data_IF_010058068325
#
_entry.id   IF_010058068325
#
_cell.length_a   1.000
_cell.length_b   1.000
_cell.length_c   1.000
_cell.angle_alpha   90.00
_cell.angle_beta   90.00
_cell.angle_gamma   90.00
#
_symmetry.space_group_name_H-M   'P 1'
#
loop_
_entity.id
_entity.type
_entity.pdbx_description
1 polymer ?
#
# COMPACT_ATOMS: atom_id res chain seq x y z
N UNK A 1 56.44 21.25 28.69
CA UNK A 1 56.11 21.70 27.82
C UNK A 1 54.89 21.84 27.19
N UNK A 2 54.22 23.00 27.56
CA UNK A 2 52.90 23.78 27.29
C UNK A 2 52.78 24.27 26.22
N UNK A 3 51.41 24.02 25.04
CA UNK A 3 51.10 24.22 24.53
C UNK A 3 49.58 25.24 24.16
N UNK A 4 50.51 26.76 24.15
CA UNK A 4 49.27 27.78 24.48
C UNK A 4 48.17 27.97 23.12
N UNK A 5 47.24 27.70 23.83
CA UNK A 5 45.74 27.95 22.85
C UNK A 5 45.67 29.51 22.59
N UNK A 6 45.55 30.25 20.40
CA UNK A 6 45.40 31.40 20.38
C UNK A 6 43.41 31.79 20.11
N UNK A 7 42.93 32.69 20.41
CA UNK A 7 41.51 32.49 20.15
C UNK A 7 41.31 33.49 18.81
N UNK A 8 40.46 32.99 17.70
CA UNK A 8 40.23 33.81 16.47
C UNK A 8 38.80 34.58 16.72
N UNK A 9 38.62 35.96 16.19
CA UNK A 9 37.68 36.52 16.64
C UNK A 9 36.36 36.77 16.07
N UNK A 10 35.38 36.67 17.45
CA UNK A 10 33.90 36.90 16.65
C UNK A 10 33.73 38.20 15.50
N UNK A 11 33.08 38.09 14.17
CA UNK A 11 32.58 38.91 13.36
C UNK A 11 31.16 38.68 13.63
N UNK A 12 30.58 39.82 14.09
CA UNK A 12 29.17 40.39 13.89
C UNK A 12 28.59 41.28 13.49
N UNK A 13 27.50 41.31 12.71
CA UNK A 13 26.76 42.50 12.08
C UNK A 13 27.70 43.25 11.18
N UNK A 14 26.15 42.92 9.43
CA UNK A 14 25.75 43.89 9.07
C UNK A 14 24.19 43.57 8.64
N UNK A 15 23.37 44.73 9.20
CA UNK A 15 22.13 44.91 8.78
C UNK A 15 21.99 45.22 7.19
N UNK A 16 20.82 44.89 6.73
CA UNK A 16 20.56 45.71 5.21
C UNK A 16 18.75 45.38 5.17
N UNK A 17 18.31 46.92 5.74
CA UNK A 17 17.19 47.64 5.76
C UNK A 17 17.28 48.10 4.25
N UNK A 18 16.55 47.74 3.41
CA UNK A 18 15.69 48.29 2.06
C UNK A 18 14.37 47.67 1.70
N UNK A 19 13.10 48.26 2.03
CA UNK A 19 13.02 49.79 1.36
C UNK A 19 11.38 49.16 1.18
N UNK A 20 10.64 49.58 2.19
CA UNK A 20 9.19 50.36 1.85
C UNK A 20 9.16 51.16 0.97
N UNK A 21 8.67 51.34 -0.36
CA UNK A 21 7.87 52.50 -1.25
C UNK A 21 6.18 52.21 -1.58
N UNK A 22 5.39 52.64 -1.13
CA UNK A 22 3.74 52.46 -1.81
C UNK A 22 3.77 53.30 -3.03
N UNK A 23 3.01 52.26 -4.28
CA UNK A 23 2.21 53.13 -5.00
C UNK A 23 0.69 52.64 -5.35
N UNK A 24 -0.04 53.29 -4.25
CA UNK A 24 -1.76 53.04 -4.63
C UNK A 24 -2.16 54.25 -5.59
N UNK A 25 -3.25 53.73 -6.43
CA UNK A 25 -3.85 54.40 -7.23
C UNK A 25 -3.34 54.31 -8.95
N UNK A 26 -4.51 53.41 -9.71
CA UNK A 26 -5.56 54.52 -10.70
C UNK A 26 -6.39 53.60 -11.61
N UNK A 27 -7.81 53.58 -10.66
CA UNK A 27 -8.98 53.28 -11.28
C UNK A 27 -8.84 54.55 -12.25
N UNK A 28 -9.52 54.50 -13.14
CA UNK A 28 -10.52 54.71 -14.10
C UNK A 28 -9.93 55.70 -15.38
N UNK A 29 -9.71 55.59 -16.56
CA UNK A 29 -10.28 56.57 -17.61
C UNK A 29 -9.43 55.44 -19.17
N UNK A 30 -10.76 54.44 -19.92
CA UNK A 30 -10.89 54.82 -21.21
C UNK A 30 -11.88 54.32 -21.82
N UNK A 31 -12.91 54.73 -22.01
CA UNK A 31 -14.35 54.45 -22.77
C UNK A 31 -13.58 54.92 -24.10
N UNK A 32 -13.85 54.45 -25.13
CA UNK A 32 -14.93 55.16 -26.20
C UNK A 32 -14.59 54.05 -27.68
N UNK A 33 -15.35 53.23 -27.97
CA UNK A 33 -15.43 53.03 -29.26
C UNK A 33 -16.29 51.11 -29.18
N UNK A 34 -17.68 51.30 -29.46
CA UNK A 34 -18.57 51.79 -29.94
C UNK A 34 -19.21 51.27 -31.35
N UNK A 35 -20.58 51.06 -30.76
CA UNK A 35 -21.14 50.81 -32.02
C UNK A 35 -21.38 49.04 -33.16
N UNK A 36 -22.39 48.07 -32.80
CA UNK A 36 -23.37 48.48 -33.34
C UNK A 36 -24.43 46.61 -33.08
N UNK A 37 -25.31 47.01 -32.30
CA UNK A 37 -26.85 46.23 -32.89
C UNK A 37 -27.66 46.61 -33.81
N UNK A 38 -28.59 46.22 -34.58
CA UNK A 38 -29.92 45.88 -34.23
C UNK A 38 -30.12 44.49 -34.33
N UNK A 39 -31.27 44.22 -33.34
CA UNK A 39 -32.78 43.68 -33.71
C UNK A 39 -32.93 42.05 -34.39
N UNK A 40 -33.75 41.39 -33.33
CA UNK A 40 -35.03 40.89 -33.60
C UNK A 40 -35.10 39.42 -33.02
N UNK A 41 -36.16 39.21 -32.01
CA UNK A 41 -37.69 39.34 -32.04
C UNK A 41 -37.94 37.94 -32.88
N UNK A 42 -38.07 36.88 -32.13
CA UNK A 42 -39.19 36.05 -32.05
C UNK A 42 -39.53 35.05 -30.58
N UNK A 43 -40.52 35.24 -29.74
CA UNK A 43 -41.14 34.54 -28.94
C UNK A 43 -41.96 33.89 -29.89
N UNK A 44 -42.65 32.49 -29.80
CA UNK A 44 -43.61 32.20 -30.08
C UNK A 44 -43.91 31.03 -29.00
N UNK A 45 -44.86 31.48 -28.28
CA UNK A 45 -45.52 30.47 -27.10
C UNK A 45 -46.99 30.04 -27.86
N UNK A 46 -47.08 29.07 -27.19
CA UNK A 46 -48.59 27.95 -27.23
C UNK A 46 -48.44 27.22 -28.34
N UNK A 47 -49.39 26.29 -28.03
CA UNK A 47 -49.82 26.00 -26.90
C UNK A 47 -49.80 24.63 -26.31
N UNK A 48 -50.86 24.30 -24.94
CA UNK A 48 -50.95 23.08 -24.31
C UNK A 48 -51.81 22.40 -25.14
N UNK A 49 -51.42 21.12 -25.62
CA UNK A 49 -52.13 19.89 -25.51
C UNK A 49 -52.64 18.88 -24.50
N UNK A 50 -53.44 19.00 -23.80
CA UNK A 50 -53.79 17.93 -23.16
C UNK A 50 -54.13 16.57 -23.88
N UNK A 51 -53.35 15.78 -23.85
CA UNK A 51 -53.22 14.17 -24.10
C UNK A 51 -53.90 13.32 -23.22
N UNK A 52 -54.73 12.90 -22.71
CA UNK A 52 -55.43 11.76 -21.97
C UNK A 52 -54.94 10.79 -22.78
N UNK A 53 -54.49 10.05 -21.98
CA UNK A 53 -54.27 8.43 -22.58
C UNK A 53 -53.54 7.30 -21.75
N UNK A 54 -54.49 6.86 -20.81
CA UNK A 54 -54.82 5.93 -20.71
C UNK A 54 -53.54 4.60 -20.27
N UNK A 55 -53.79 3.93 -18.90
CA UNK A 55 -53.38 2.71 -18.60
C UNK A 55 -52.95 1.72 -19.27
N UNK A 56 -51.10 1.42 -18.59
CA UNK A 56 -51.06 -0.32 -18.61
C UNK A 56 -50.31 0.18 -17.63
N UNK A 57 -50.82 -0.99 -16.82
CA UNK A 57 -50.06 -1.45 -15.22
C UNK A 57 -49.63 -2.75 -16.47
N UNK A 58 -48.32 -2.68 -16.01
CA UNK A 58 -46.81 -3.42 -16.53
C UNK A 58 -46.73 -3.65 -14.92
N UNK A 59 -47.39 -4.87 -14.14
CA UNK A 59 -46.86 -5.52 -12.88
C UNK A 59 -45.62 -5.82 -12.88
N UNK A 60 -44.40 -5.18 -13.10
CA UNK A 60 -43.29 -5.70 -12.73
C UNK A 60 -43.32 -6.68 -11.32
N UNK A 61 -43.38 -7.77 -11.93
CA UNK A 61 -43.02 -8.91 -10.93
C UNK A 61 -41.69 -8.39 -10.33
N UNK A 62 -42.01 -7.71 -8.89
CA UNK A 62 -40.61 -7.97 -7.78
C UNK A 62 -39.60 -8.97 -7.73
N UNK A 63 -39.20 -8.97 -8.58
CA UNK A 63 -37.40 -9.36 -8.58
C UNK A 63 -37.10 -9.49 -7.30
N UNK A 64 -37.45 -9.86 -6.14
CA UNK A 64 -36.54 -9.45 -4.91
C UNK A 64 -35.19 -9.99 -5.51
N UNK A 65 -34.92 -9.04 -5.50
CA UNK A 65 -32.54 -8.84 -5.42
C UNK A 65 -32.78 -9.37 -4.41
N UNK A 66 -32.37 -10.40 -3.91
CA UNK A 66 -31.34 -11.18 -2.98
C UNK A 66 -30.05 -10.24 -2.92
N UNK A 67 -30.15 -9.03 -1.81
CA UNK A 67 -29.10 -8.55 -1.67
C UNK A 67 -28.21 -9.76 -1.13
N UNK A 68 -27.22 -10.08 -1.90
CA UNK A 68 -25.88 -10.69 -1.31
C UNK A 68 -25.63 -10.49 -0.09
N UNK A 69 -26.10 -10.83 1.44
CA UNK A 69 -25.29 -10.95 2.40
C UNK A 69 -23.70 -11.39 2.19
N UNK A 70 -23.22 -10.84 1.42
CA UNK A 70 -21.69 -10.53 1.57
C UNK A 70 -21.33 -9.74 2.70
N UNK A 71 -20.36 -10.99 3.45
CA UNK A 71 -19.59 -10.84 4.81
C UNK A 71 -19.01 -9.32 3.95
N UNK A 72 -18.87 -8.00 4.90
CA UNK A 72 -18.22 -7.08 4.58
C UNK A 72 -17.04 -7.81 4.68
N UNK A 73 -16.51 -6.88 3.13
CA UNK A 73 -14.70 -7.00 3.11
C UNK A 73 -13.86 -6.34 2.49
N UNK A 74 -12.89 -6.12 2.68
CA UNK A 74 -11.65 -5.01 2.38
C UNK A 74 -10.86 -4.75 1.94
N UNK A 75 -10.02 -3.98 1.04
CA UNK A 75 -9.05 -3.92 0.46
C UNK A 75 -7.65 -3.42 1.62
N UNK A 76 -6.98 -4.17 2.05
CA UNK A 76 -5.83 -3.90 2.70
C UNK A 76 -4.28 -4.13 1.87
N UNK A 77 -3.17 -3.21 2.70
CA UNK A 77 -2.05 -3.46 1.82
C UNK A 77 -1.12 -3.53 3.22
N UNK A 78 0.11 -4.41 2.86
CA UNK A 78 0.84 -4.52 3.88
C UNK A 78 2.31 -4.45 3.43
N UNK A 79 3.53 -3.67 4.08
CA UNK A 79 4.80 -3.60 3.59
C UNK A 79 5.17 -3.73 4.56
N UNK A 80 6.59 -4.20 4.17
CA UNK A 80 7.90 -4.47 5.65
C UNK A 80 8.97 -5.23 4.64
N UNK A 81 9.65 -4.53 4.43
CA UNK A 81 11.24 -5.15 3.20
C UNK A 81 10.41 -5.53 1.75
N UNK A 82 11.59 -6.24 1.09
CA UNK A 82 10.80 -6.49 -0.03
C UNK A 82 8.96 -7.22 -0.34
N UNK A 83 8.87 -6.92 -0.99
CA UNK A 83 7.54 -6.79 -1.36
C UNK A 83 7.42 -8.56 -2.40
N UNK A 84 8.75 -8.61 -2.56
CA UNK A 84 8.48 -10.08 -3.29
C UNK A 84 8.05 -11.63 -2.20
N UNK A 85 8.83 -11.16 -1.31
CA UNK A 85 8.77 -11.84 -0.06
C UNK A 85 7.36 -12.17 0.49
N UNK A 86 6.73 -10.63 0.92
CA UNK A 86 5.44 -10.08 1.03
C UNK A 86 4.41 -10.95 0.55
N UNK A 87 4.09 -10.49 -1.01
CA UNK A 87 3.62 -11.32 -1.85
C UNK A 87 3.64 -12.83 -1.37
N UNK A 88 4.74 -13.06 -1.99
CA UNK A 88 4.54 -14.72 -1.81
C UNK A 88 4.07 -15.38 -0.43
N UNK A 89 4.17 -14.72 0.79
CA UNK A 89 3.40 -14.68 2.14
C UNK A 89 2.31 -14.63 1.99
N UNK A 90 1.80 -13.56 1.16
CA UNK A 90 0.20 -13.12 1.25
C UNK A 90 -0.54 -14.49 0.75
N UNK A 91 -0.06 -14.44 -0.49
CA UNK A 91 -0.40 -15.44 -1.55
C UNK A 91 -0.28 -17.31 -1.08
N UNK A 92 0.17 -17.35 -0.25
CA UNK A 92 0.41 -18.33 0.90
C UNK A 92 -0.47 -18.42 1.98
N UNK A 93 -0.89 -17.07 2.36
CA UNK A 93 -2.59 -17.52 3.25
C UNK A 93 -3.53 -17.11 2.84
N UNK A 94 -3.42 -16.76 1.60
CA UNK A 94 -4.52 -16.33 1.09
C UNK A 94 -5.38 -17.84 0.83
N UNK A 95 -4.05 -18.74 -0.02
CA UNK A 95 -4.72 -20.21 0.59
C UNK A 95 -4.57 -21.01 1.48
N UNK A 96 -3.99 -20.65 2.33
CA UNK A 96 -3.97 -21.66 3.78
C UNK A 96 -5.68 -20.46 4.35
N UNK A 97 -6.15 -19.49 4.49
CA UNK A 97 -7.23 -19.02 5.19
C UNK A 97 -8.36 -18.88 4.53
N UNK A 98 -8.29 -18.88 2.92
CA UNK A 98 -9.32 -18.36 2.40
C UNK A 98 -9.41 -19.01 1.51
N UNK A 99 -8.82 -20.46 1.36
CA UNK A 99 -9.06 -21.06 0.43
C UNK A 99 -8.97 -20.88 -1.37
N UNK A 100 -8.02 -19.48 -1.24
CA UNK A 100 -8.29 -19.02 -2.78
C UNK A 100 -6.70 -19.66 -3.37
N UNK A 101 -7.17 -19.80 -4.71
CA UNK A 101 -6.00 -20.52 -5.57
C UNK A 101 -6.66 -19.91 -7.09
N UNK A 102 -5.07 -20.29 -8.14
CA UNK A 102 -5.49 -19.42 -9.36
C UNK A 102 -5.49 -17.94 -9.79
N UNK A 103 -6.61 -17.82 -10.07
CA UNK A 103 -7.25 -16.29 -10.57
C UNK A 103 -8.22 -16.10 -9.24
N UNK A 104 -8.38 -16.94 -8.44
CA UNK A 104 -9.05 -16.13 -6.87
C UNK A 104 -8.20 -15.51 -5.70
N UNK A 105 -6.45 -15.64 -6.22
CA UNK A 105 -5.53 -15.12 -5.57
C UNK A 105 -5.95 -13.44 -5.76
N UNK A 106 -5.53 -12.89 -4.63
CA UNK A 106 -6.07 -11.23 -4.76
C UNK A 106 -4.62 -10.75 -4.66
N UNK A 107 -3.46 -11.06 -3.85
CA UNK A 107 -2.12 -10.19 -3.43
C UNK A 107 -1.85 -9.94 -4.91
N UNK A 108 -1.53 -8.46 -4.70
CA UNK A 108 -0.47 -7.88 -5.75
C UNK A 108 0.30 -6.96 -5.22
N UNK A 109 1.65 -6.95 -6.06
CA UNK A 109 3.36 -6.16 -5.58
C UNK A 109 2.92 -4.98 -6.37
N UNK A 110 3.36 -4.02 -4.91
CA UNK A 110 2.91 -2.48 -5.66
C UNK A 110 3.84 -1.65 -4.00
N UNK A 111 3.16 -0.36 -4.42
CA UNK A 111 3.72 0.98 -3.56
C UNK A 111 2.97 1.45 -2.81
N UNK A 112 2.56 1.77 -1.35
CA UNK A 112 1.90 2.68 -0.55
C UNK A 112 2.44 3.53 0.26
N UNK A 113 2.20 4.33 1.46
CA UNK A 113 2.92 4.80 2.36
C UNK A 113 3.33 6.18 1.87
N UNK A 114 3.35 6.69 0.51
CA UNK A 114 3.64 8.30 0.47
C UNK A 114 2.52 9.13 0.20
N UNK A 115 2.98 9.83 -0.17
CA UNK A 115 2.16 11.36 -0.62
C UNK A 115 1.02 10.80 -1.75
N UNK A 116 -0.17 11.08 -2.11
CA UNK A 116 -1.04 10.80 -2.88
C UNK A 116 -0.57 11.25 -4.25
N UNK A 117 0.31 10.98 -4.81
CA UNK A 117 0.23 11.36 -6.71
C UNK A 117 -0.89 11.35 -7.69
N UNK A 118 -1.01 12.43 -8.10
CA UNK A 118 -2.45 12.89 -8.49
C UNK A 118 -2.33 12.44 -10.18
N UNK A 119 -2.60 11.82 -10.83
CA UNK A 119 -2.55 11.60 -12.23
C UNK A 119 -0.71 11.52 -12.86
N UNK A 120 -0.09 10.77 -11.61
CA UNK A 120 1.32 10.85 -12.02
C UNK A 120 1.55 9.25 -11.56
N UNK A 121 2.48 8.83 -12.50
CA UNK A 121 2.95 7.66 -12.08
C UNK A 121 3.91 7.06 -11.22
N UNK A 122 3.51 5.99 -10.39
CA UNK A 122 4.50 5.35 -8.77
C UNK A 122 4.87 4.16 -9.63
N UNK A 123 6.47 4.39 -10.54
CA UNK A 123 7.22 3.45 -11.00
C UNK A 123 8.44 2.94 -10.25
N UNK A 124 8.82 1.60 -10.06
CA UNK A 124 10.26 1.20 -9.66
C UNK A 124 11.15 2.02 -10.50
N UNK A 125 12.68 1.87 -9.58
CA UNK A 125 13.72 2.43 -9.85
C UNK A 125 14.18 2.61 -11.26
N UNK A 126 14.09 3.85 -11.73
CA UNK A 126 14.63 4.17 -13.11
C UNK A 126 14.90 5.15 -13.42
N UNK A 127 15.71 5.33 -14.67
CA UNK A 127 16.49 6.71 -15.10
C UNK A 127 15.87 7.59 -15.82
N UNK A 128 14.78 6.58 -16.65
CA UNK A 128 13.98 7.72 -17.66
C UNK A 128 13.18 8.71 -16.50
N UNK A 129 12.61 8.18 -15.89
CA UNK A 129 11.72 9.43 -14.91
C UNK A 129 11.81 9.24 -13.72
N UNK A 130 13.23 9.64 -13.30
CA UNK A 130 13.44 9.32 -12.11
C UNK A 130 12.54 10.56 -10.55
N UNK A 131 11.79 11.31 -11.48
CA UNK A 131 11.09 12.06 -10.52
C UNK A 131 9.25 10.45 -10.11
N UNK A 132 9.40 9.93 -10.73
CA UNK A 132 8.31 8.98 -10.86
C UNK A 132 8.77 7.89 -9.75
N UNK A 133 9.92 7.58 -9.60
CA UNK A 133 10.71 6.47 -8.53
C UNK A 133 9.66 6.79 -7.23
N UNK A 134 9.30 5.15 -7.16
CA UNK A 134 8.33 5.76 -5.84
C UNK A 134 9.15 6.10 -4.62
N UNK A 135 10.62 5.40 -4.66
CA UNK A 135 10.96 6.19 -2.93
C UNK A 135 10.89 7.27 -2.95
N UNK A 136 11.46 7.97 -4.30
CA UNK A 136 11.34 9.86 -4.03
C UNK A 136 10.36 9.77 -4.19
N UNK A 137 9.48 9.06 -4.31
CA UNK A 137 7.77 9.90 -3.89
C UNK A 137 7.36 9.25 -2.45
N UNK A 138 8.60 8.81 -2.09
CA UNK A 138 8.12 8.73 -0.03
C UNK A 138 7.32 7.00 0.00
N UNK A 139 7.26 6.71 -1.32
CA UNK A 139 6.63 5.32 -0.64
C UNK A 139 7.11 4.45 -0.68
N UNK A 140 6.57 3.09 -0.19
CA UNK A 140 7.44 2.12 0.62
C UNK A 140 6.50 0.85 -0.56
N UNK A 141 7.43 -0.30 -0.49
CA UNK A 141 7.16 -1.62 -0.94
C UNK A 141 6.19 -2.19 -0.19
N UNK A 142 5.20 -2.49 -0.39
CA UNK A 142 3.63 -3.39 -0.28
C UNK A 142 3.12 -4.34 -1.41
N UNK A 143 1.98 -4.66 -0.27
CA UNK A 143 1.55 -5.88 -1.34
C UNK A 143 -0.14 -5.46 -0.52
N UNK A 144 -0.96 -5.38 -1.81
CA UNK A 144 -2.44 -5.08 -1.63
C UNK A 144 -2.98 -7.09 -1.73
N UNK A 145 -4.06 -7.09 -0.52
CA UNK A 145 -4.44 -8.13 -0.35
C UNK A 145 -6.22 -7.34 -0.38
N UNK A 146 -7.01 -7.87 -1.73
CA UNK A 146 -8.23 -7.51 -2.02
C UNK A 146 -9.28 -8.43 -1.31
N UNK A 147 -10.48 -7.53 -0.67
CA UNK A 147 -11.32 -8.30 -0.57
C UNK A 147 -11.20 -9.31 0.88
N UNK A 148 -10.50 -8.88 1.84
CA UNK A 148 -10.42 -9.71 2.92
C UNK A 148 -11.52 -9.66 3.93
N UNK A 149 -12.19 -11.07 4.43
CA UNK A 149 -13.72 -10.91 4.94
C UNK A 149 -13.39 -10.36 6.43
N UNK A 150 -14.35 -9.84 6.95
CA UNK A 150 -14.37 -8.93 7.87
C UNK A 150 -13.38 -10.04 9.58
N UNK A 151 -14.27 -10.85 9.24
CA UNK A 151 -13.64 -12.21 10.25
C UNK A 151 -12.22 -12.80 10.72
N UNK A 152 -11.66 -12.22 9.24
CA UNK A 152 -10.23 -12.75 8.78
C UNK A 152 -9.43 -11.38 9.17
N UNK A 153 -9.79 -10.21 8.93
CA UNK A 153 -9.11 -9.09 9.24
C UNK A 153 -7.51 -9.34 10.31
N UNK A 154 -7.99 -9.28 11.42
CA UNK A 154 -7.39 -9.85 12.73
C UNK A 154 -6.34 -11.18 12.34
N UNK A 155 -6.16 -12.27 11.76
CA UNK A 155 -5.94 -13.09 11.07
C UNK A 155 -4.30 -12.77 10.22
N UNK A 156 -5.13 -11.79 9.27
CA UNK A 156 -3.88 -10.96 7.91
C UNK A 156 -3.33 -10.32 8.75
N UNK A 157 -3.77 -9.50 9.88
CA UNK A 157 -3.07 -8.23 10.31
C UNK A 157 -1.90 -9.49 11.54
N UNK A 158 -2.69 -10.45 12.15
CA UNK A 158 -1.49 -11.11 12.89
C UNK A 158 0.03 -11.69 12.20
N UNK A 159 -0.42 -12.07 10.92
CA UNK A 159 0.63 -12.82 10.18
C UNK A 159 1.37 -11.66 10.13
N UNK A 160 1.29 -10.61 9.45
CA UNK A 160 1.91 -9.44 8.82
C UNK A 160 2.89 -8.64 10.09
N UNK A 161 2.20 -8.74 11.55
CA UNK A 161 2.98 -8.02 12.20
C UNK A 161 3.69 -8.97 13.53
N UNK A 162 3.13 -10.58 13.20
CA UNK A 162 4.50 -11.55 14.17
C UNK A 162 5.47 -11.70 12.84
N UNK A 163 5.61 -11.22 11.22
CA UNK A 163 6.84 -11.26 10.59
C UNK A 163 7.58 -10.05 10.76
N UNK A 164 6.85 -8.55 11.51
CA UNK A 164 7.73 -7.58 12.18
C UNK A 164 9.08 -7.94 12.74
N UNK A 165 10.17 -7.82 12.61
CA UNK A 165 11.53 -7.64 12.78
C UNK A 165 11.31 -7.00 14.10
N UNK A 166 11.06 -7.38 15.35
CA UNK A 166 11.41 -6.50 16.89
C UNK A 166 12.88 -6.58 17.06
N UNK A 167 13.61 -5.51 17.58
CA UNK A 167 14.72 -5.30 17.76
C UNK A 167 14.83 -6.04 19.30
N UNK A 168 14.95 -7.31 18.65
CA UNK A 168 15.24 -8.28 20.26
C UNK A 168 16.78 -7.98 20.59
N UNK A 169 16.94 -7.98 21.99
CA UNK A 169 18.30 -7.98 23.04
C UNK A 169 18.74 -8.90 22.12
N UNK A 170 20.19 -9.12 21.96
CA UNK A 170 21.10 -9.61 21.16
C UNK A 170 21.32 -11.31 20.87
N UNK A 171 20.09 -11.69 20.62
CA UNK A 171 20.25 -13.15 20.24
C UNK A 171 19.77 -13.82 18.89
N UNK A 172 18.60 -12.75 18.64
CA UNK A 172 18.06 -13.27 17.21
C UNK A 172 18.93 -12.73 15.76
N UNK A 173 19.76 -13.48 15.55
CA UNK A 173 20.75 -12.61 14.26
C UNK A 173 20.06 -13.31 13.14
N UNK A 174 18.77 -14.43 13.18
CA UNK A 174 18.49 -15.26 11.51
C UNK A 174 17.42 -14.26 11.62
N UNK A 175 16.88 -13.49 12.04
CA UNK A 175 15.76 -12.82 11.65
C UNK A 175 16.17 -11.45 11.24
N UNK A 176 17.45 -11.20 11.68
CA UNK A 176 18.40 -9.79 11.08
C UNK A 176 18.46 -10.11 9.83
N UNK A 177 19.36 -11.24 9.60
CA UNK A 177 19.76 -11.71 8.13
C UNK A 177 18.71 -11.18 6.71
N UNK A 178 17.50 -11.54 6.90
CA UNK A 178 16.64 -11.63 6.02
C UNK A 178 16.49 -9.79 5.63
N UNK A 179 17.08 -9.06 6.78
CA UNK A 179 16.67 -7.50 6.33
C UNK A 179 17.96 -6.83 6.20
N UNK A 180 19.10 -8.01 5.90
CA UNK A 180 20.39 -7.69 5.88
C UNK A 180 20.97 -7.74 4.36
N UNK A 181 20.81 -9.27 3.76
CA UNK A 181 21.71 -9.67 2.78
C UNK A 181 20.84 -10.60 1.64
N UNK A 182 19.86 -10.00 1.60
CA UNK A 182 18.99 -9.84 -0.13
C UNK A 182 20.03 -8.81 -0.62
N UNK A 183 20.16 -10.09 -2.01
CA UNK A 183 21.55 -9.39 -3.11
C UNK A 183 20.88 -7.72 -3.61
N UNK A 184 20.21 -6.91 -2.91
CA UNK A 184 19.76 -6.19 -3.90
C UNK A 184 19.83 -4.84 -2.75
N UNK A 185 21.07 -4.52 -1.59
CA UNK A 185 21.54 -3.48 -1.45
C UNK A 185 20.96 -3.28 0.20
N UNK A 186 20.31 -3.81 0.51
CA UNK A 186 20.23 -3.99 2.28
C UNK A 186 18.81 -2.76 2.79
N UNK A 187 17.92 -3.34 2.68
CA UNK A 187 16.35 -3.09 2.40
C UNK A 187 16.11 -2.74 3.87
N UNK A 188 16.77 -1.11 4.22
CA UNK A 188 16.96 -0.65 5.46
C UNK A 188 16.82 0.94 5.21
N UNK A 189 16.20 1.34 3.94
CA UNK A 189 15.52 2.75 3.79
C UNK A 189 14.48 3.01 3.75
N UNK A 190 13.42 3.87 3.96
CA UNK A 190 12.69 4.49 4.30
C UNK A 190 11.34 3.47 3.26
N UNK A 191 11.86 3.07 1.75
CA UNK A 191 11.04 2.12 0.93
C UNK A 191 10.88 1.22 1.39
N UNK A 192 11.55 0.79 2.40
CA UNK A 192 10.97 -0.52 3.02
C UNK A 192 11.04 -0.70 4.32
N UNK A 193 9.92 0.53 4.98
CA UNK A 193 9.17 -0.05 6.75
C UNK A 193 8.26 -0.29 6.25
N UNK A 194 7.94 -0.50 7.71
CA UNK A 194 6.76 -1.45 7.92
C UNK A 194 5.30 -0.92 8.08
N UNK A 195 4.53 -1.10 7.33
CA UNK A 195 3.43 -0.29 6.88
C UNK A 195 2.11 -1.02 7.14
N UNK A 196 0.96 -0.78 7.17
CA UNK A 196 0.04 -1.70 7.35
C UNK A 196 -1.40 -0.29 6.85
N UNK A 197 -1.93 -0.44 5.51
CA UNK A 197 -3.23 0.37 4.94
C UNK A 197 -4.70 -0.36 5.33
N UNK A 198 -5.15 0.16 5.46
CA UNK A 198 -6.73 -0.42 5.58
C UNK A 198 -7.54 1.09 5.83
N UNK A 199 -8.93 0.61 5.06
CA UNK A 199 -10.13 2.11 4.88
C UNK A 199 -10.09 2.83 6.19
N UNK A 200 -9.95 3.99 6.43
CA UNK A 200 -10.16 4.94 7.55
C UNK A 200 -9.19 4.20 8.85
N UNK A 201 -8.19 3.81 8.59
CA UNK A 201 -6.79 3.98 9.10
C UNK A 201 -6.80 3.63 10.42
N UNK A 202 -6.65 4.20 11.72
CA UNK A 202 -6.71 4.20 12.78
C UNK A 202 -8.25 3.90 13.48
N UNK A 203 -8.67 5.00 12.45
CA UNK A 203 -10.07 5.28 12.64
C UNK A 203 -11.02 4.00 12.06
N UNK A 204 -10.47 3.16 11.45
CA UNK A 204 -11.65 1.83 11.31
C UNK A 204 -12.04 0.89 11.76
N UNK A 205 -13.16 0.97 11.20
CA UNK A 205 -14.38 -0.10 12.44
C UNK A 205 -13.30 -1.46 12.65
N UNK A 206 -12.79 -1.87 11.83
CA UNK A 206 -11.62 -2.69 11.87
C UNK A 206 -10.34 -3.20 12.77
N UNK A 207 -10.46 -1.54 12.98
CA UNK A 207 -8.39 -1.33 13.71
C UNK A 207 -8.47 -1.96 15.16
N UNK A 208 -9.31 -2.52 16.07
CA UNK A 208 -9.42 -3.20 16.89
C UNK A 208 -9.10 -4.65 16.48
N UNK A 209 -9.37 -5.08 15.46
CA UNK A 209 -8.89 -6.75 15.26
C UNK A 209 -7.19 -6.44 14.85
N UNK A 210 -6.70 -5.32 14.35
CA UNK A 210 -5.52 -4.98 14.37
C UNK A 210 -5.12 -4.77 15.77
N UNK A 211 -5.26 -4.39 16.47
CA UNK A 211 -5.21 -4.16 18.23
C UNK A 211 -4.78 -5.33 19.21
N UNK A 212 -6.14 -6.47 18.79
CA UNK A 212 -5.89 -7.53 19.44
C UNK A 212 -4.94 -8.20 18.57
N UNK A 213 -4.91 -8.42 17.84
CA UNK A 213 -3.80 -9.12 16.89
C UNK A 213 -2.13 -8.57 17.10
N UNK A 214 -2.35 -7.44 17.73
CA UNK A 214 -0.63 -6.88 17.89
C UNK A 214 -0.19 -7.18 19.32
N UNK A 215 -1.63 -7.22 19.99
CA UNK A 215 -1.13 -7.49 21.80
C UNK A 215 -0.38 -6.74 22.78
N UNK A 216 -0.44 -5.40 21.55
CA UNK A 216 0.72 -4.22 22.44
C UNK A 216 2.38 -4.78 22.28
N UNK A 217 2.76 -5.74 21.47
CA UNK A 217 4.08 -5.53 21.26
C UNK A 217 4.74 -5.14 20.31
N UNK A 218 4.13 -4.18 19.47
CA UNK A 218 4.39 -3.04 18.30
C UNK A 218 3.73 -2.08 18.70
N UNK A 219 4.53 -0.68 18.25
CA UNK A 219 4.17 0.43 18.38
C UNK A 219 3.34 1.06 16.90
N UNK A 220 1.82 0.30 17.17
CA UNK A 220 0.73 1.16 15.75
C UNK A 220 1.02 2.86 15.96
N UNK A 221 1.19 3.57 15.07
CA UNK A 221 1.74 4.63 15.04
C UNK A 221 0.82 5.15 13.65
N UNK A 222 0.38 6.62 13.61
CA UNK A 222 -1.05 6.96 12.74
C UNK A 222 0.72 7.31 11.64
N UNK A 223 -0.03 7.09 10.56
CA UNK A 223 1.17 7.56 8.95
C UNK A 223 0.52 8.76 8.39
N UNK A 224 1.77 9.58 7.91
CA UNK A 224 1.56 10.74 7.32
C UNK A 224 1.83 10.76 5.56
N UNK A 225 2.52 9.88 5.76
CA UNK A 225 3.07 9.82 4.10
C UNK A 225 4.38 10.23 4.17
N UNK A 226 5.18 9.52 3.46
CA UNK A 226 6.70 9.41 3.35
C UNK A 226 7.16 9.62 4.51
N UNK A 227 6.55 8.48 5.38
CA UNK A 227 6.83 8.46 6.76
C UNK A 227 8.15 7.94 6.98
N UNK A 228 9.58 7.93 8.25
CA UNK A 228 10.44 7.20 8.29
C UNK A 228 10.77 6.30 8.07
N UNK A 229 12.02 5.31 7.65
CA UNK A 229 12.53 4.17 7.98
C UNK A 229 11.95 3.21 9.13
N UNK A 230 11.46 2.46 9.45
CA UNK A 230 11.11 1.47 10.66
C UNK A 230 12.07 0.41 10.72
N UNK A 231 13.42 0.23 9.74
CA UNK A 231 14.21 -0.38 10.71
C UNK A 231 14.95 -0.28 11.78
N UNK A 232 15.36 -1.72 12.41
CA UNK A 232 15.42 -1.67 14.17
C UNK A 232 14.58 -0.71 15.33
N UNK A 233 13.53 -0.68 14.63
CA UNK A 233 12.32 0.17 15.35
C UNK A 233 11.26 -1.17 15.46
N UNK A 234 10.37 -0.71 16.71
CA UNK A 234 9.41 -1.66 17.37
C UNK A 234 7.57 -0.63 16.71
N UNK A 235 8.05 -0.06 15.61
CA UNK A 235 7.17 0.92 14.74
C UNK A 235 6.38 -0.10 13.51
N UNK A 236 5.21 0.27 13.76
CA UNK A 236 4.27 0.19 12.30
C UNK A 236 3.60 1.19 11.96
N UNK A 237 3.63 1.75 10.42
CA UNK A 237 2.81 2.90 10.33
C UNK A 237 1.58 2.53 9.66
N UNK A 238 0.38 3.36 10.19
CA UNK A 238 -1.33 2.64 10.16
C UNK A 238 -1.58 3.90 9.14
N UNK A 239 -1.96 3.25 8.09
CA UNK A 239 -2.44 4.28 6.98
C UNK A 239 -3.73 4.16 7.06
N UNK A 240 -4.76 5.71 6.27
CA UNK A 240 -5.60 5.68 6.08
C UNK A 240 -5.65 5.19 3.90
N UNK A 241 -6.32 4.05 3.85
CA UNK A 241 -5.86 3.73 2.56
C UNK A 241 -6.49 4.37 1.13
N UNK A 242 -7.74 5.57 1.96
CA UNK A 242 -8.45 6.23 0.84
C UNK A 242 -7.37 7.49 0.64
N UNK A 243 -6.46 7.87 2.03
CA UNK A 243 -5.48 9.42 1.76
C UNK A 243 -4.24 8.76 1.74
N UNK A 244 -3.86 7.55 1.64
CA UNK A 244 -2.58 7.15 0.84
C UNK A 244 -2.83 5.91 0.30
N UNK A 245 -3.23 5.77 -1.11
CA UNK A 245 -3.46 4.97 -1.91
C UNK A 245 -2.34 3.79 -2.08
N UNK A 246 -2.47 2.79 -2.65
CA UNK A 246 -1.88 1.62 -3.31
C UNK A 246 -2.19 2.08 -4.45
N UNK A 247 -0.70 1.61 -5.37
CA UNK A 247 -0.13 1.80 -6.74
C UNK A 247 0.65 0.60 -7.02
N UNK A 248 -0.38 -0.20 -7.99
CA UNK A 248 0.23 -1.60 -8.50
C UNK A 248 1.73 -1.27 -8.99
N UNK A 249 2.61 -2.53 -8.95
CA UNK A 249 3.99 -2.21 -9.31
C UNK A 249 3.88 -2.64 -10.77
N UNK A 250 5.12 -2.68 -11.92
CA UNK A 250 5.38 -3.29 -13.06
C UNK A 250 5.48 -4.82 -12.55
N UNK A 251 4.93 -5.35 -14.28
CA UNK A 251 3.99 -6.90 -14.53
C UNK A 251 5.51 -7.42 -14.36
N UNK A 252 6.91 -7.06 -14.07
CA UNK A 252 8.11 -7.91 -14.43
C UNK A 252 8.06 -8.41 -12.48
N UNK A 253 7.50 -7.23 -11.49
CA UNK A 253 7.76 -7.45 -10.09
C UNK A 253 6.50 -7.90 -9.69
N UNK A 254 5.76 -8.99 -10.32
CA UNK A 254 4.31 -9.87 -9.92
C UNK A 254 4.86 -11.09 -10.22
N UNK A 255 4.16 -11.44 -8.86
CA UNK A 255 4.78 -13.26 -8.48
C UNK A 255 6.66 -13.39 -9.05
N UNK A 256 7.25 -13.07 -8.42
CA UNK A 256 8.82 -13.00 -8.78
C UNK A 256 9.41 -13.81 -7.72
N UNK A 257 10.72 -14.58 -7.69
CA UNK A 257 11.13 -15.57 -6.88
C UNK A 257 11.57 -14.29 -5.68
N UNK A 258 11.56 -14.74 -4.33
CA UNK A 258 11.36 -14.65 -3.18
C UNK A 258 13.47 -13.99 -2.97
N UNK A 259 13.76 -14.74 -3.51
CA UNK A 259 15.58 -14.53 -3.69
C UNK A 259 15.98 -15.72 -4.64
N UNK A 260 17.10 -14.69 -5.16
CA UNK A 260 18.11 -15.69 -6.15
C UNK A 260 18.05 -16.93 -6.12
N UNK A 261 18.36 -17.05 -4.92
CA UNK A 261 18.66 -18.46 -4.32
C UNK A 261 17.57 -19.24 -4.43
N UNK A 262 16.51 -19.19 -4.03
CA UNK A 262 15.09 -19.75 -3.98
C UNK A 262 14.26 -19.77 -4.50
N UNK A 263 14.38 -20.16 -5.74
CA UNK A 263 13.04 -20.56 -7.04
C UNK A 263 11.79 -20.67 -6.27
N UNK A 264 10.58 -19.67 -6.40
CA UNK A 264 9.44 -19.92 -6.62
C UNK A 264 8.58 -21.04 -7.54
N UNK A 265 7.58 -22.35 -6.78
CA UNK A 265 7.24 -22.86 -7.59
C UNK A 265 6.28 -22.24 -8.46
N UNK A 266 6.65 -23.04 -9.80
CA UNK A 266 5.75 -22.64 -10.97
C UNK A 266 4.33 -22.41 -11.09
N UNK A 267 3.90 -23.05 -10.34
CA UNK A 267 2.34 -22.19 -9.74
C UNK A 267 2.25 -21.55 -9.10
N UNK A 268 3.05 -20.68 -8.68
CA UNK A 268 3.50 -19.47 -8.07
C UNK A 268 3.46 -18.48 -8.95
N UNK A 269 4.04 -18.63 -10.04
CA UNK A 269 4.91 -18.00 -10.96
C UNK A 269 3.58 -17.89 -12.07
N UNK A 270 2.74 -18.71 -12.34
CA UNK A 270 1.77 -18.85 -13.51
C UNK A 270 0.47 -18.41 -13.26
N UNK A 271 0.49 -17.40 -11.57
CA UNK A 271 -0.83 -16.53 -11.52
C UNK A 271 -0.17 -15.26 -12.40
N UNK A 272 0.52 -15.45 -12.25
CA UNK A 272 0.60 -13.48 -13.20
C UNK A 272 -0.03 -13.37 -14.47
N UNK A 273 0.09 -14.47 -15.39
CA UNK A 273 -0.90 -15.15 -16.26
C UNK A 273 -1.96 -14.90 -16.48
N UNK A 274 -1.99 -15.77 -15.32
CA UNK A 274 -3.52 -16.02 -14.82
C UNK A 274 -4.92 -14.71 -14.20
N UNK A 275 -3.79 -13.74 -13.72
CA UNK A 275 -4.63 -12.45 -12.76
C UNK A 275 -4.05 -11.38 -13.81
N UNK A 276 -3.45 -11.40 -14.49
CA UNK A 276 -3.14 -10.44 -16.12
C UNK A 276 -4.61 -10.54 -16.70
N UNK A 277 -5.12 -12.04 -17.05
CA UNK A 277 -5.59 -12.44 -17.92
C UNK A 277 -7.74 -11.73 -17.28
N UNK A 278 -7.50 -11.98 -15.87
CA UNK A 278 -8.65 -11.60 -15.31
C UNK A 278 -9.05 -10.33 -14.66
N UNK A 279 -7.89 -9.49 -15.36
CA UNK A 279 -7.67 -8.20 -14.98
C UNK A 279 -7.12 -7.94 -13.73
N UNK A 280 -6.85 -8.50 -12.71
CA UNK A 280 -6.87 -8.23 -11.17
C UNK A 280 -5.31 -7.64 -11.83
N UNK A 281 -4.26 -8.11 -12.75
CA UNK A 281 -3.11 -7.38 -12.62
C UNK A 281 -3.35 -6.31 -13.88
N UNK A 282 -3.00 -5.11 -14.11
CA UNK A 282 -2.87 -4.47 -15.51
C UNK A 282 -0.91 -4.24 -15.82
N UNK A 283 -1.07 -3.91 -17.13
CA UNK A 283 0.02 -2.91 -17.55
C UNK A 283 -0.08 -1.92 -16.36
N UNK A 284 1.06 -0.75 -16.11
CA UNK A 284 1.42 0.28 -15.91
C UNK A 284 2.21 0.82 -16.87
N UNK A 285 2.17 2.17 -17.24
CA UNK A 285 3.06 3.42 -18.15
C UNK A 285 4.18 3.27 -17.61
N UNK A 286 4.55 2.50 -16.72
CA UNK A 286 6.14 2.87 -16.63
C UNK A 286 6.96 2.31 -17.86
N UNK A 287 8.49 2.27 -17.59
CA UNK A 287 9.16 1.43 -18.22
C UNK A 287 9.02 0.41 -17.67
N UNK A 288 8.72 -0.89 -19.01
CA UNK A 288 9.55 -2.23 -18.53
C UNK A 288 10.27 -2.49 -19.38
N UNK A 289 11.58 -1.60 -18.33
CA UNK A 289 12.98 -2.19 -18.57
C UNK A 289 13.09 -3.67 -17.56
N UNK A 290 13.14 -4.69 -18.10
CA UNK A 290 13.53 -5.69 -17.91
C UNK A 290 15.27 -5.73 -17.84
N UNK A 291 15.82 -5.89 -17.42
CA UNK A 291 17.32 -6.12 -16.90
C UNK A 291 16.94 -7.86 -18.45
N UNK A 292 17.37 -7.68 -19.22
CA UNK A 292 17.25 -8.47 -20.68
C UNK A 292 16.87 -9.75 -20.06
N UNK A 293 16.23 -10.14 -20.03
CA UNK A 293 15.71 -11.56 -20.27
C UNK A 293 14.92 -11.92 -21.25
N UNK A 294 15.71 -12.64 -22.29
CA UNK A 294 15.28 -12.85 -23.56
C UNK A 294 13.60 -13.27 -23.53
N UNK A 295 12.80 -12.79 -24.46
CA UNK A 295 11.08 -13.10 -25.12
C UNK A 295 11.11 -14.73 -25.64
N UNK A 296 10.11 -15.17 -24.54
CA UNK A 296 8.67 -15.87 -25.55
C UNK A 296 7.88 -15.40 -24.49
N UNK A 297 7.02 -14.77 -25.22
CA UNK A 297 5.94 -14.96 -25.08
C UNK A 297 5.13 -16.02 -25.79
N UNK A 298 5.24 -17.44 -25.76
CA UNK A 298 4.70 -18.58 -26.31
C UNK A 298 3.21 -18.34 -25.80
N UNK A 299 2.23 -18.16 -26.74
CA UNK A 299 0.84 -18.24 -26.98
C UNK A 299 0.95 -19.90 -26.93
N UNK A 300 0.53 -20.08 -25.34
CA UNK A 300 -0.12 -21.44 -25.23
C UNK A 300 -1.30 -21.26 -24.61
N UNK A 301 -2.14 -21.36 -26.29
CA UNK A 301 -3.34 -21.57 -26.26
C UNK A 301 -3.25 -23.32 -25.80
N UNK A 302 -4.36 -23.36 -25.27
CA UNK A 302 -5.41 -24.44 -24.94
C UNK A 302 -4.86 -25.88 -25.21
N UNK A 303 -4.58 -26.28 -23.59
CA UNK A 303 -4.59 -27.19 -22.61
C UNK A 303 -4.40 -27.81 -21.46
N UNK A 304 -4.48 -27.03 -20.64
CA UNK A 304 -5.00 -27.50 -18.55
C UNK A 304 -5.97 -27.70 -18.49
N UNK A 305 -6.72 -29.37 -18.98
CA UNK A 305 -7.42 -30.00 -17.97
C UNK A 305 -7.54 -29.85 -16.69
N UNK A 306 -7.99 -29.17 -15.46
CA UNK A 306 -8.01 -29.17 -14.68
C UNK A 306 -8.72 -30.55 -13.97
N UNK A 307 -7.79 -31.23 -13.43
CA UNK A 307 -8.40 -32.82 -13.98
C UNK A 307 -6.95 -33.26 -12.96
N UNK A 308 -6.50 -32.94 -11.97
CA UNK A 308 -5.39 -33.71 -11.08
C UNK A 308 -5.31 -33.26 -9.27
N UNK A 309 -6.23 -34.27 -9.02
CA UNK A 309 -6.24 -34.69 -7.50
C UNK A 309 -4.36 -34.46 -6.79
N UNK A 310 -3.84 -33.75 -6.97
CA UNK A 310 -2.15 -34.11 -6.58
C UNK A 310 -2.17 -32.98 -5.32
N UNK A 311 -2.42 -33.62 -4.13
CA UNK A 311 -2.19 -33.00 -3.06
C UNK A 311 -0.79 -33.01 -2.59
N UNK A 312 -0.14 -31.81 -3.06
CA UNK A 312 0.98 -31.82 -3.01
C UNK A 312 0.85 -30.88 -1.95
N UNK A 313 1.02 -31.20 -0.22
CA UNK A 313 1.30 -29.93 0.41
C UNK A 313 1.99 -29.23 0.37
N UNK A 314 1.21 -27.55 0.32
CA UNK A 314 2.15 -26.36 0.35
C UNK A 314 3.04 -26.40 1.78
N UNK A 315 4.49 -26.99 1.85
CA UNK A 315 4.99 -26.95 3.09
C UNK A 315 5.29 -25.32 3.24
N UNK A 316 4.76 -24.82 4.54
CA UNK A 316 4.83 -23.28 4.88
C UNK A 316 5.84 -23.41 5.65
N UNK A 317 6.86 -22.15 4.61
CA UNK A 317 8.19 -22.10 4.79
C UNK A 317 7.67 -20.91 5.82
N UNK A 318 6.74 -20.58 6.43
CA UNK A 318 6.71 -20.11 7.68
C UNK A 318 7.14 -20.72 9.08
N UNK A 319 8.34 -20.77 9.33
CA UNK A 319 8.85 -21.13 11.23
C UNK A 319 8.11 -20.90 11.84
N UNK A 320 6.65 -21.25 11.80
CA UNK A 320 5.92 -21.21 12.79
C UNK A 320 6.55 -21.65 13.90
N UNK A 321 7.52 -21.36 14.79
CA UNK A 321 7.89 -22.58 15.95
C UNK A 321 6.64 -22.91 16.91
N UNK A 322 6.64 -23.85 17.57
CA UNK A 322 5.59 -24.85 18.23
C UNK A 322 5.83 -23.65 19.22
N UNK A 323 4.05 -23.07 19.50
CA UNK A 323 3.71 -22.11 20.43
C UNK A 323 4.27 -22.80 21.62
N UNK A 324 5.42 -22.28 22.80
CA UNK A 324 5.71 -22.85 24.04
C UNK A 324 4.56 -22.21 24.66
N UNK A 325 3.90 -23.11 25.40
CA UNK A 325 2.70 -23.08 26.37
C UNK A 325 3.54 -21.68 27.28
N UNK A 326 2.65 -20.34 27.41
CA UNK A 326 3.25 -19.70 28.16
C UNK A 326 3.65 -19.83 29.82
N UNK A 327 4.75 -19.57 29.94
CA UNK A 327 5.17 -19.51 31.71
C UNK A 327 4.51 -18.31 31.99
N UNK A 328 3.65 -18.65 33.34
CA UNK A 328 3.37 -17.66 34.11
C UNK A 328 4.29 -16.65 34.84
N UNK A 329 3.61 -15.61 34.35
CA UNK A 329 4.48 -14.52 34.89
C UNK A 329 4.73 -14.85 36.31
N UNK A 330 6.20 -14.70 36.97
CA UNK A 330 6.78 -14.71 38.64
C UNK A 330 5.94 -13.68 38.78
N UNK A 331 5.62 -13.64 39.33
CA UNK A 331 4.27 -12.22 40.69
C UNK A 331 5.41 -12.02 41.29
N UNK A 332 6.44 -12.30 41.59
CA UNK A 332 7.55 -12.11 42.31
C UNK A 332 8.19 -11.23 42.13
N UNK A 333 7.97 -10.27 41.09
CA UNK A 333 9.24 -8.94 40.78
C UNK A 333 8.51 -7.89 40.47
N UNK A 334 7.01 -7.82 40.30
CA UNK A 334 6.10 -6.91 39.93
C UNK A 334 5.92 -5.89 40.76
N UNK A 335 5.60 -6.31 42.40
CA UNK A 335 5.24 -5.41 43.17
C UNK A 335 6.31 -4.98 43.94
N UNK A 336 7.29 -4.65 43.51
CA UNK A 336 8.34 -3.70 44.18
C UNK A 336 8.80 -2.20 44.15
N UNK A 337 8.10 -1.85 43.25
CA UNK A 337 8.72 -0.57 42.30
C UNK A 337 7.94 0.38 42.70
N UNK A 338 6.46 0.13 43.57
CA UNK A 338 5.94 1.59 43.17
C UNK A 338 5.26 1.83 44.84
N UNK A 339 6.38 2.02 45.79
CA UNK A 339 6.12 2.31 47.41
C UNK A 339 7.38 3.53 47.74
N UNK A 340 8.29 3.83 46.68
CA UNK A 340 9.11 4.78 46.55
C UNK A 340 9.43 5.86 45.32
N UNK A 341 8.89 6.53 45.48
CA UNK A 341 9.13 7.82 44.90
C UNK A 341 7.78 8.79 44.79
#
# INVERSE_FOLDING_TARGET
>A
MAAKRLPVASRRARRSTHGALAIACCYACCLLAGRSAPKAFLQVEAPRRIALAQLLATAVTGGSAQAATGEPAIDMYFGQGSFWRVQSDFTALETKVLGRSGTAVTSISGYAGGQPVNNQLVCYHNLEFPRRDYSILGHAEAVEVASIPADKIGTFAKAFLDAVPVPAAESDSDRRGEQGDGDQGGGRGPEFRAILGLPGGSESPYFKDILDANGGRLKLAVGKGSDPSTAGTDVVWIYDSAKFPFYQAELYHQFHDQDASKKSPERYKALKGALLRRGRLQPVSCPESEITESGAVDEVEDSMNFGGSGSDPFEPILGFGKPDAPTPPNMNRVQKNFLES
#
